data_IF_041477254761
#
_entry.id   IF_041477254761
#
_cell.length_a   1.000
_cell.length_b   1.000
_cell.length_c   1.000
_cell.angle_alpha   90.00
_cell.angle_beta   90.00
_cell.angle_gamma   90.00
#
_symmetry.space_group_name_H-M   'P 1'
#
loop_
_entity.id
_entity.type
_entity.pdbx_description
1 polymer ?
#
# COMPACT_ATOMS: atom_id res chain seq x y z
N UNK A 1 1.09 19.11 9.42
CA UNK A 1 2.42 18.81 8.96
C UNK A 1 2.63 17.30 9.37
N UNK A 2 2.48 15.89 8.69
CA UNK A 2 3.00 14.91 9.67
C UNK A 2 4.28 14.71 9.39
N UNK A 3 4.30 14.00 10.87
CA UNK A 3 5.76 14.38 11.49
C UNK A 3 6.41 12.72 11.47
N UNK A 4 7.19 12.19 10.81
CA UNK A 4 8.18 11.01 10.39
C UNK A 4 9.54 10.76 11.21
N UNK A 5 9.41 9.84 11.80
CA UNK A 5 10.47 9.04 12.45
C UNK A 5 11.40 8.06 11.48
N UNK A 6 12.62 9.13 11.29
CA UNK A 6 13.60 7.89 10.51
C UNK A 6 14.93 7.41 11.69
N UNK A 7 14.15 5.88 11.71
CA UNK A 7 15.44 5.40 12.77
C UNK A 7 16.82 4.20 11.65
N UNK A 8 17.55 4.92 11.40
CA UNK A 8 18.76 4.52 10.52
C UNK A 8 20.16 5.25 10.76
N UNK A 9 20.69 4.32 10.89
CA UNK A 9 22.21 4.65 11.60
C UNK A 9 23.41 5.36 10.76
N UNK A 10 22.91 4.89 9.49
CA UNK A 10 23.67 5.40 8.27
C UNK A 10 23.77 6.95 7.85
N UNK A 11 24.36 8.50 8.10
CA UNK A 11 24.35 9.43 8.06
C UNK A 11 23.98 10.12 6.93
N UNK A 12 24.45 9.59 5.70
CA UNK A 12 24.77 9.92 4.50
C UNK A 12 22.64 9.03 3.85
N UNK A 13 22.13 7.86 4.31
CA UNK A 13 20.99 8.00 4.09
C UNK A 13 20.11 8.74 4.75
N UNK A 14 20.05 8.79 6.41
CA UNK A 14 19.47 9.75 7.31
C UNK A 14 19.21 10.92 6.62
N UNK A 15 20.35 11.45 6.48
CA UNK A 15 20.57 12.90 6.17
C UNK A 15 19.68 13.32 4.60
N UNK A 16 19.88 12.13 3.87
CA UNK A 16 19.26 11.90 2.49
C UNK A 16 17.94 11.93 2.11
N UNK A 17 17.44 10.94 3.34
CA UNK A 17 15.96 10.65 3.43
C UNK A 17 15.28 12.12 4.31
N UNK A 18 16.02 12.89 4.88
CA UNK A 18 15.17 14.16 5.84
C UNK A 18 14.99 15.12 4.76
N UNK A 19 16.39 15.41 3.95
CA UNK A 19 16.14 16.65 2.92
C UNK A 19 14.93 16.45 1.43
N UNK A 20 14.73 15.35 1.26
CA UNK A 20 14.19 15.05 0.33
C UNK A 20 12.81 14.59 0.87
N UNK A 21 12.44 14.11 2.14
CA UNK A 21 11.03 14.44 2.44
C UNK A 21 10.73 15.46 3.25
N UNK A 22 11.71 16.27 3.62
CA UNK A 22 10.82 17.96 4.45
C UNK A 22 10.95 18.56 2.67
N UNK A 23 11.29 18.22 1.47
CA UNK A 23 10.97 18.80 0.30
C UNK A 23 9.49 18.34 -0.15
N UNK A 24 8.81 17.13 0.56
CA UNK A 24 7.64 16.54 0.02
C UNK A 24 6.60 17.37 1.36
N UNK A 25 7.11 17.89 1.96
CA UNK A 25 6.50 18.74 3.14
C UNK A 25 6.00 17.95 4.13
N UNK A 26 7.08 16.80 4.43
CA UNK A 26 6.95 16.23 6.01
C UNK A 26 7.77 16.88 6.99
N UNK A 27 7.67 16.88 8.59
CA UNK A 27 8.27 16.96 9.17
C UNK A 27 9.21 15.83 9.47
N UNK A 28 10.82 15.84 9.67
CA UNK A 28 11.44 14.50 9.82
C UNK A 28 12.01 14.69 11.64
N UNK A 29 11.68 13.60 12.20
CA UNK A 29 12.98 13.67 13.54
C UNK A 29 13.64 12.32 13.18
N UNK A 30 14.80 12.38 13.27
CA UNK A 30 15.83 11.58 13.00
C UNK A 30 16.51 10.68 14.49
N UNK A 31 16.79 9.69 14.29
CA UNK A 31 17.48 8.71 15.24
C UNK A 31 18.54 7.66 14.58
N UNK A 32 19.66 7.48 15.04
CA UNK A 32 20.39 6.46 14.20
C UNK A 32 20.96 5.16 15.19
N UNK A 33 19.93 5.65 16.32
CA UNK A 33 20.16 4.16 17.17
C UNK A 33 18.52 3.76 17.93
N UNK A 34 18.10 2.54 17.89
CA UNK A 34 16.88 2.13 18.84
C UNK A 34 16.85 2.81 19.62
N UNK A 35 18.16 3.15 20.80
CA UNK A 35 17.43 4.09 22.08
C UNK A 35 17.00 5.19 21.98
N UNK A 36 18.04 6.17 20.91
CA UNK A 36 17.34 6.98 20.38
C UNK A 36 16.21 7.37 20.17
N UNK A 37 15.93 6.26 19.34
CA UNK A 37 14.23 6.15 18.17
C UNK A 37 13.21 6.06 19.42
N UNK A 38 13.34 5.68 20.96
CA UNK A 38 12.30 5.10 22.03
C UNK A 38 12.26 6.33 22.16
N UNK A 39 13.57 7.47 22.69
CA UNK A 39 13.35 8.48 23.64
C UNK A 39 12.93 9.54 22.83
N UNK A 40 13.37 9.23 20.98
CA UNK A 40 12.23 10.57 20.37
C UNK A 40 10.67 10.61 20.43
N UNK A 41 10.54 8.72 20.50
CA UNK A 41 9.16 8.38 20.56
C UNK A 41 8.44 8.62 21.54
N UNK A 42 8.69 9.10 22.74
CA UNK A 42 8.35 9.49 24.24
C UNK A 42 8.21 11.25 24.23
N UNK A 43 9.31 11.83 23.49
CA UNK A 43 9.10 13.15 23.50
C UNK A 43 8.06 13.88 22.63
N UNK A 44 8.08 12.76 21.41
CA UNK A 44 6.90 13.46 20.18
C UNK A 44 6.14 12.36 20.60
N UNK A 45 4.99 13.13 20.60
CA UNK A 45 3.39 12.11 20.71
C UNK A 45 2.69 12.09 19.21
N UNK A 46 3.36 13.05 18.57
CA UNK A 46 2.54 13.32 16.70
C UNK A 46 3.33 12.93 15.65
N UNK A 47 4.60 11.83 15.97
CA UNK A 47 4.88 10.93 15.10
C UNK A 47 3.65 10.18 14.87
N UNK A 48 3.55 10.71 13.46
CA UNK A 48 2.66 10.07 12.68
C UNK A 48 2.92 8.71 11.51
N UNK A 49 4.62 8.43 11.40
CA UNK A 49 5.07 6.90 10.94
C UNK A 49 6.23 6.80 11.08
N UNK A 50 6.95 5.29 11.39
CA UNK A 50 8.09 5.17 11.39
C UNK A 50 9.05 4.71 10.35
N UNK A 51 10.22 5.00 9.63
CA UNK A 51 10.99 4.46 8.90
C UNK A 51 11.96 3.43 9.71
N UNK A 52 12.23 2.48 9.50
CA UNK A 52 12.58 1.52 10.09
C UNK A 52 13.85 0.75 9.57
N UNK A 53 15.22 1.15 9.87
CA UNK A 53 16.32 -0.01 9.68
C UNK A 53 15.97 -1.14 10.64
N UNK A 54 16.58 -2.44 9.68
CA UNK A 54 16.64 -3.71 9.76
C UNK A 54 17.56 -3.64 11.57
N UNK A 55 18.75 -3.02 10.38
CA UNK A 55 19.80 -2.97 11.06
C UNK A 55 20.51 -2.15 11.76
N UNK A 56 20.40 -2.10 12.93
CA UNK A 56 20.55 -0.94 13.77
C UNK A 56 21.94 -1.49 14.55
N UNK A 57 22.41 -0.44 15.24
CA UNK A 57 24.04 -0.81 16.30
C UNK A 57 23.53 -1.24 17.06
N UNK A 58 22.72 -1.10 18.12
CA UNK A 58 22.49 -1.50 19.36
C UNK A 58 21.21 -2.81 19.40
N UNK A 59 19.80 -2.17 18.65
CA UNK A 59 18.46 -2.99 18.87
C UNK A 59 18.27 -3.26 17.69
N UNK A 60 18.37 -4.81 17.75
CA UNK A 60 17.69 -5.21 16.25
C UNK A 60 16.48 -4.73 15.76
N UNK A 61 16.10 -4.05 14.67
CA UNK A 61 15.09 -3.61 14.00
C UNK A 61 13.76 -4.20 14.28
N UNK A 62 13.74 -5.36 14.23
CA UNK A 62 12.19 -6.58 14.70
C UNK A 62 11.88 -6.34 16.20
N UNK A 63 13.50 -6.15 16.95
CA UNK A 63 13.23 -6.44 18.33
C UNK A 63 12.43 -4.85 18.85
N UNK A 64 13.28 -3.74 18.25
CA UNK A 64 12.54 -2.33 18.55
C UNK A 64 10.87 -2.26 17.47
N UNK A 65 10.47 -2.79 16.91
CA UNK A 65 9.35 -3.11 16.09
C UNK A 65 8.66 -2.98 17.24
N UNK A 66 8.91 -4.66 17.89
CA UNK A 66 8.05 -4.73 19.26
C UNK A 66 7.61 -3.90 20.10
N UNK A 67 8.94 -3.45 20.78
CA UNK A 67 9.13 -2.40 21.89
C UNK A 67 7.89 -1.01 21.60
N UNK A 68 7.95 -0.86 19.90
CA UNK A 68 7.40 0.31 19.46
C UNK A 68 6.04 -0.24 19.68
N UNK A 69 5.56 -1.09 19.11
CA UNK A 69 4.24 -1.54 18.66
C UNK A 69 3.16 -1.70 20.10
N UNK A 70 3.75 -1.55 21.16
CA UNK A 70 3.48 -2.12 22.95
C UNK A 70 3.51 -0.87 23.47
N UNK A 71 4.33 0.01 22.65
CA UNK A 71 3.53 2.08 23.38
C UNK A 71 3.15 2.51 22.79
N UNK A 72 2.55 2.12 21.49
CA UNK A 72 2.26 3.15 20.34
C UNK A 72 1.52 2.02 18.98
N UNK A 73 0.07 1.86 18.79
CA UNK A 73 0.01 1.68 17.00
C UNK A 73 0.44 2.89 16.39
N UNK A 74 1.53 3.18 16.19
CA UNK A 74 2.50 3.89 15.36
C UNK A 74 2.04 2.90 13.92
N UNK A 75 2.32 3.41 12.27
CA UNK A 75 2.78 2.80 11.41
C UNK A 75 3.70 2.63 10.99
N UNK A 76 4.40 1.01 10.40
CA UNK A 76 6.25 0.97 10.65
C UNK A 76 6.37 0.75 9.38
N UNK A 77 7.25 1.18 8.68
CA UNK A 77 7.45 0.77 7.21
C UNK A 77 9.20 0.57 7.39
N UNK A 78 9.64 -0.74 7.14
CA UNK A 78 10.82 -1.51 7.22
C UNK A 78 12.13 -0.56 6.02
N UNK A 79 12.89 -0.53 6.44
CA UNK A 79 13.94 -0.45 5.19
C UNK A 79 14.71 -1.53 5.65
N UNK A 80 15.12 -2.00 4.15
CA UNK A 80 15.86 -3.22 4.52
C UNK A 80 16.94 -3.70 3.28
N UNK A 81 18.37 -4.00 3.74
CA UNK A 81 19.29 -3.89 2.66
C UNK A 81 19.21 -5.11 1.40
N UNK A 82 18.37 -6.11 2.16
CA UNK A 82 18.36 -7.43 1.45
C UNK A 82 17.00 -8.15 1.25
N UNK A 83 17.04 -9.29 -0.26
CA UNK A 83 16.10 -9.64 -1.00
C UNK A 83 15.93 -10.87 0.30
N UNK A 84 16.00 -11.33 1.23
CA UNK A 84 16.16 -12.36 2.16
C UNK A 84 14.52 -12.06 2.08
N UNK A 85 14.11 -13.38 0.91
CA UNK A 85 12.24 -13.39 1.39
C UNK A 85 11.81 -13.80 2.95
N UNK A 86 12.36 -14.33 3.60
CA UNK A 86 12.49 -14.72 5.22
C UNK A 86 12.39 -13.36 5.79
N UNK A 87 12.97 -12.26 5.35
CA UNK A 87 13.13 -10.95 6.78
C UNK A 87 11.85 -10.63 6.39
N UNK A 88 11.21 -10.62 4.75
CA UNK A 88 10.11 -10.00 4.51
C UNK A 88 8.71 -10.21 4.92
N UNK A 89 8.96 -11.85 4.94
CA UNK A 89 7.67 -12.73 5.17
C UNK A 89 7.90 -12.49 6.80
N UNK A 90 8.33 -12.19 7.57
CA UNK A 90 8.71 -12.15 9.02
C UNK A 90 8.53 -11.01 9.87
N UNK A 91 8.53 -9.60 8.48
CA UNK A 91 7.55 -8.20 8.59
C UNK A 91 6.28 -8.48 8.57
N UNK A 92 6.28 -9.20 7.72
CA UNK A 92 4.59 -8.93 7.37
C UNK A 92 3.82 -9.99 8.63
N UNK A 93 4.53 -10.95 8.57
CA UNK A 93 4.07 -11.34 9.69
C UNK A 93 3.62 -11.17 10.98
N UNK A 94 4.70 -10.42 11.51
CA UNK A 94 4.49 -9.49 12.47
C UNK A 94 3.94 -8.35 12.56
N UNK A 95 2.83 -8.14 11.52
CA UNK A 95 1.85 -7.35 11.14
C UNK A 95 2.74 -5.74 10.79
N UNK A 96 3.97 -5.47 10.47
CA UNK A 96 4.34 -4.27 9.99
C UNK A 96 3.37 -3.87 8.54
N UNK A 97 3.62 -2.39 8.62
CA UNK A 97 2.53 -2.01 7.55
C UNK A 97 2.68 -1.85 6.16
N UNK A 98 4.31 -1.71 5.91
CA UNK A 98 5.19 -1.83 4.96
C UNK A 98 6.66 -2.25 4.51
N UNK A 99 7.00 -2.28 3.70
CA UNK A 99 8.49 -2.67 3.84
C UNK A 99 9.14 -2.12 2.33
N UNK A 100 10.69 -1.59 2.81
CA UNK A 100 11.18 -1.07 1.13
C UNK A 100 12.76 -1.36 1.31
N UNK A 101 12.70 -2.63 -0.17
CA UNK A 101 14.11 -2.40 0.20
C UNK A 101 15.79 -1.51 -0.70
N UNK A 102 16.52 -1.52 -0.06
CA UNK A 102 17.56 -0.91 -0.57
C UNK A 102 18.56 -1.24 -1.49
N UNK A 103 18.52 -0.62 -2.69
CA UNK A 103 18.43 0.61 -2.43
C UNK A 103 17.15 1.08 -3.41
N UNK A 104 16.47 1.78 -2.88
CA UNK A 104 14.84 2.32 -3.27
C UNK A 104 14.79 4.11 -3.75
N UNK A 105 14.19 3.70 -5.16
CA UNK A 105 13.37 5.04 -5.85
C UNK A 105 13.09 6.19 -4.49
N UNK A 106 13.33 7.60 -4.43
CA UNK A 106 12.76 8.46 -3.71
C UNK A 106 11.54 8.62 -3.79
N UNK A 107 10.85 8.45 -5.08
CA UNK A 107 9.18 8.54 -5.94
C UNK A 107 8.83 7.39 -5.06
N UNK A 108 8.81 6.17 -5.23
CA UNK A 108 8.44 4.98 -4.39
C UNK A 108 8.54 5.12 -3.41
N UNK A 109 9.16 5.71 -1.77
CA UNK A 109 9.19 5.73 -0.49
C UNK A 109 8.52 6.40 -0.47
N UNK A 110 7.57 7.89 -1.10
CA UNK A 110 6.74 8.74 -0.68
C UNK A 110 5.58 7.84 -1.12
N UNK A 111 5.10 7.37 -2.14
CA UNK A 111 4.09 6.61 -2.87
C UNK A 111 4.04 5.56 -1.49
N UNK A 112 4.63 5.15 -0.82
CA UNK A 112 4.28 4.16 -0.09
C UNK A 112 4.07 5.10 1.27
N UNK A 113 4.68 5.86 1.67
CA UNK A 113 4.72 6.43 3.09
C UNK A 113 3.24 7.14 2.90
N UNK A 114 2.73 7.73 1.66
CA UNK A 114 1.47 8.12 1.57
C UNK A 114 0.30 7.45 1.88
N UNK A 115 0.35 6.33 1.44
CA UNK A 115 -0.32 5.27 1.03
C UNK A 115 -0.68 4.44 2.30
N UNK A 116 0.76 4.05 3.19
CA UNK A 116 0.84 4.08 4.67
C UNK A 116 -0.07 5.12 5.49
N UNK A 117 -0.10 6.05 5.59
CA UNK A 117 -0.53 7.52 6.40
C UNK A 117 -1.31 7.36 5.93
N UNK A 118 -2.45 7.41 4.54
CA UNK A 118 -3.65 7.16 4.32
C UNK A 118 -4.57 5.99 4.96
N UNK A 119 -3.65 4.61 4.97
CA UNK A 119 -4.64 3.63 5.92
C UNK A 119 -4.48 3.84 7.50
N UNK A 120 -3.70 4.66 8.04
CA UNK A 120 -3.40 5.05 9.33
C UNK A 120 -4.43 6.57 9.67
N UNK A 121 -4.92 7.10 9.28
CA UNK A 121 -6.22 8.48 9.79
C UNK A 121 -7.43 8.12 10.21
N UNK A 122 -7.26 7.48 11.22
CA UNK A 122 -8.62 6.99 12.18
C UNK A 122 -9.58 8.32 12.17
N UNK A 123 -9.06 9.62 12.31
CA UNK A 123 -9.88 10.88 12.97
C UNK A 123 -10.56 11.36 11.38
N UNK A 124 -10.28 10.82 10.41
CA UNK A 124 -11.49 11.33 8.97
C UNK A 124 -11.69 10.26 8.07
N UNK A 125 -11.93 9.05 8.54
CA UNK A 125 -12.26 7.75 8.01
C UNK A 125 -13.39 6.61 8.64
N UNK A 126 -14.41 7.35 8.95
CA UNK A 126 -15.49 6.64 9.23
C UNK A 126 -16.10 5.79 8.03
N UNK A 127 -15.60 6.57 6.73
CA UNK A 127 -15.77 5.89 5.78
C UNK A 127 -15.05 5.94 4.62
N UNK A 128 -13.85 6.04 4.31
CA UNK A 128 -13.18 5.58 3.47
C UNK A 128 -11.96 4.49 3.41
N UNK A 129 -12.62 3.32 4.56
CA UNK A 129 -11.85 1.91 3.85
C UNK A 129 -13.07 1.45 2.84
N UNK A 130 -14.03 1.70 2.78
CA UNK A 130 -15.17 1.42 1.76
C UNK A 130 -15.24 2.33 0.66
N UNK A 131 -14.62 1.34 -0.58
CA UNK A 131 -15.10 2.22 -1.96
C UNK A 131 -16.28 1.83 -2.55
N UNK A 132 -16.82 2.79 -2.63
CA UNK A 132 -18.61 2.74 -2.82
C UNK A 132 -18.60 3.08 -4.67
N UNK A 133 -19.30 2.26 -5.25
CA UNK A 133 -19.33 1.95 -6.83
C UNK A 133 -20.69 1.81 -7.28
N UNK A 134 -21.61 2.40 -7.04
CA UNK A 134 -23.24 2.17 -7.23
C UNK A 134 -23.48 1.36 -5.84
N UNK A 135 -24.25 0.31 -5.97
CA UNK A 135 -24.42 -0.82 -5.17
C UNK A 135 -22.90 -2.13 -4.79
N UNK A 136 -22.47 -1.40 -5.64
CA UNK A 136 -20.89 -2.66 -4.93
C UNK A 136 -20.14 -1.63 -3.99
N UNK A 137 -19.91 -2.38 -3.37
CA UNK A 137 -18.71 -1.64 -2.03
C UNK A 137 -17.48 -2.43 -1.45
N UNK A 138 -16.59 -1.87 -1.58
CA UNK A 138 -15.04 -3.00 -1.56
C UNK A 138 -14.66 -2.41 -0.12
N UNK A 139 -14.32 -3.24 1.24
CA UNK A 139 -13.57 -2.94 2.21
C UNK A 139 -12.24 -3.34 1.70
N UNK A 140 -11.42 -2.03 1.39
CA UNK A 140 -9.97 -2.62 1.45
C UNK A 140 -9.30 -3.38 2.46
N UNK A 141 -9.60 -3.12 3.72
CA UNK A 141 -9.12 -3.37 4.78
C UNK A 141 -9.05 -4.71 5.18
N UNK A 142 -10.88 -5.12 5.26
CA UNK A 142 -10.85 -6.73 4.98
C UNK A 142 -10.96 -7.52 3.84
N UNK A 143 -10.39 -7.09 2.74
CA UNK A 143 -10.91 -7.47 1.25
C UNK A 143 -11.59 -7.70 0.97
N UNK A 144 -12.68 -7.58 1.09
CA UNK A 144 -14.59 -7.77 1.13
C UNK A 144 -15.17 -6.83 0.24
N UNK A 145 -15.44 -7.76 -0.71
CA UNK A 145 -16.31 -7.13 -1.54
C UNK A 145 -18.08 -7.63 -1.57
N UNK A 146 -19.02 -6.53 -1.55
CA UNK A 146 -20.65 -6.47 -1.37
C UNK A 146 -20.92 -6.03 -2.28
N UNK A 147 -21.89 -6.58 -2.88
CA UNK A 147 -22.90 -6.05 -4.00
C UNK A 147 -24.42 -6.15 -3.47
N UNK A 148 -25.35 -5.10 -3.16
CA UNK A 148 -26.49 -4.96 -2.93
C UNK A 148 -26.73 -5.53 -1.00
N UNK A 149 -25.31 -5.43 -0.27
CA UNK A 149 -24.98 -5.63 1.44
C UNK A 149 -25.00 -7.06 1.14
N UNK A 150 -24.99 -8.32 -0.13
CA UNK A 150 -24.16 -9.75 0.13
C UNK A 150 -22.86 -9.59 -0.21
N UNK A 151 -22.03 -10.63 0.45
CA UNK A 151 -20.27 -10.63 0.30
C UNK A 151 -20.83 -11.71 -1.01
N UNK A 152 -20.31 -10.82 -1.79
CA UNK A 152 -19.66 -11.79 -3.34
C UNK A 152 -18.11 -12.30 -3.13
N UNK A 153 -17.52 -13.34 -3.73
CA UNK A 153 -16.38 -13.98 -3.18
C UNK A 153 -15.32 -13.92 -4.86
N UNK A 154 -14.20 -12.61 -4.72
CA UNK A 154 -13.49 -13.01 -5.71
C UNK A 154 -12.36 -13.90 -5.56
N UNK A 155 -11.52 -14.30 -6.78
CA UNK A 155 -10.43 -14.82 -6.62
C UNK A 155 -9.12 -13.92 -6.01
N UNK A 156 -8.18 -14.09 -5.55
CA UNK A 156 -7.27 -13.25 -5.46
C UNK A 156 -6.97 -12.11 -6.59
N UNK A 157 -6.63 -13.06 -7.69
CA UNK A 157 -6.49 -12.53 -8.87
C UNK A 157 -7.85 -11.02 -9.29
N UNK A 158 -8.70 -11.83 -9.80
CA UNK A 158 -9.98 -10.64 -9.76
C UNK A 158 -10.10 -9.69 -8.83
N UNK A 159 -9.88 -9.81 -7.35
CA UNK A 159 -9.55 -9.01 -6.66
C UNK A 159 -8.71 -7.78 -6.57
N UNK A 160 -7.32 -8.44 -7.10
CA UNK A 160 -6.07 -7.48 -7.44
C UNK A 160 -6.55 -6.59 -8.89
N UNK A 161 -6.70 -7.30 -9.65
CA UNK A 161 -7.40 -6.44 -10.85
C UNK A 161 -8.41 -4.98 -10.34
N UNK A 162 -9.29 -5.82 -9.92
CA UNK A 162 -10.27 -4.87 -9.17
C UNK A 162 -10.12 -3.51 -8.50
N UNK A 163 -8.82 -4.15 -7.56
CA UNK A 163 -8.21 -2.98 -6.58
C UNK A 163 -7.28 -2.27 -7.29
N UNK A 164 -6.45 -2.40 -8.23
CA UNK A 164 -6.14 -1.44 -8.85
C UNK A 164 -6.37 -0.96 -9.63
N UNK A 165 -7.70 -1.40 -9.99
CA UNK A 165 -8.55 -0.03 -10.88
C UNK A 165 -9.17 0.90 -10.12
N UNK A 166 -9.96 0.51 -8.72
CA UNK A 166 -10.79 1.11 -8.35
C UNK A 166 -9.87 2.04 -7.56
N UNK A 167 -8.63 2.33 -6.96
CA UNK A 167 -7.60 2.87 -6.26
C UNK A 167 -6.91 4.11 -7.61
N UNK A 168 -7.26 3.87 -8.63
CA UNK A 168 -7.29 4.69 -9.57
C UNK A 168 -8.48 5.28 -10.69
N UNK A 169 -9.13 5.71 -10.08
CA UNK A 169 -10.02 6.28 -10.49
C UNK A 169 -9.97 7.52 -12.05
N UNK A 170 -10.29 7.62 -13.13
CA UNK A 170 -10.27 7.84 -13.71
C UNK A 170 -8.99 7.76 -14.93
N UNK A 171 -8.17 6.79 -14.56
CA UNK A 171 -6.95 6.14 -15.17
C UNK A 171 -7.67 5.00 -16.29
N UNK A 172 -6.83 5.36 -17.60
CA UNK A 172 -6.98 4.31 -18.72
C UNK A 172 -5.62 3.47 -18.38
N UNK A 173 -6.04 1.98 -17.72
CA UNK A 173 -5.03 1.10 -17.42
C UNK A 173 -4.94 0.52 -18.84
N UNK A 174 -3.64 0.12 -19.67
CA UNK A 174 -3.37 -0.40 -20.99
C UNK A 174 -3.51 -2.10 -19.90
N UNK A 175 -4.04 -2.86 -21.65
CA UNK A 175 -3.84 -4.19 -21.23
C UNK A 175 -2.43 -4.71 -20.40
N UNK A 176 -1.20 -4.42 -20.99
CA UNK A 176 -0.02 -5.02 -20.92
C UNK A 176 0.46 -4.05 -19.53
N UNK A 177 -0.02 -3.13 -19.14
CA UNK A 177 0.32 -2.28 -18.05
C UNK A 177 -0.64 -3.23 -16.18
N UNK A 178 -1.56 -3.60 -16.91
CA UNK A 178 -2.49 -4.73 -16.06
C UNK A 178 -1.88 -5.82 -15.59
N UNK A 179 -1.45 -6.86 -16.52
CA UNK A 179 -0.79 -7.45 -16.85
C UNK A 179 0.46 -7.73 -16.40
N UNK A 180 1.99 -6.59 -15.97
CA UNK A 180 3.04 -6.02 -15.59
C UNK A 180 2.57 -6.07 -14.15
N UNK A 181 1.47 -4.99 -14.02
CA UNK A 181 1.32 -4.92 -11.97
C UNK A 181 0.59 -6.27 -11.31
N UNK A 182 0.04 -6.65 -12.06
CA UNK A 182 -0.37 -7.98 -11.25
C UNK A 182 0.03 -9.21 -11.12
N UNK A 183 0.79 -9.83 -12.66
CA UNK A 183 1.71 -11.26 -12.58
C UNK A 183 3.46 -10.31 -12.52
N UNK A 184 3.95 -11.61 -11.71
CA UNK A 184 5.41 -11.37 -11.17
C UNK A 184 5.85 -12.02 -12.14
N UNK A 185 7.16 -11.35 -12.57
CA UNK A 185 7.96 -11.72 -14.03
C UNK A 185 8.21 -13.38 -13.88
N UNK A 186 8.18 -13.88 -12.56
CA UNK A 186 8.19 -15.27 -13.02
C UNK A 186 7.28 -16.91 -12.94
N UNK A 187 6.38 -16.06 -13.10
CA UNK A 187 5.51 -16.92 -13.89
C UNK A 187 5.05 -16.91 -15.41
N UNK A 188 4.86 -18.18 -16.02
CA UNK A 188 4.46 -17.95 -17.50
C UNK A 188 3.78 -17.07 -17.89
N UNK A 189 4.43 -16.45 -19.92
CA UNK A 189 3.45 -15.74 -20.24
C UNK A 189 1.83 -15.71 -20.00
N UNK A 190 1.47 -15.03 -19.79
CA UNK A 190 -0.12 -14.55 -19.60
C UNK A 190 -0.44 -14.21 -20.86
N UNK A 191 -1.17 -15.07 -21.45
CA UNK A 191 -2.02 -14.27 -22.89
C UNK A 191 -2.77 -13.33 -22.52
N UNK A 192 -2.77 -12.01 -23.49
CA UNK A 192 -3.87 -10.83 -23.32
C UNK A 192 -5.41 -11.65 -23.21
N UNK A 193 -5.66 -12.71 -24.10
CA UNK A 193 -7.11 -13.35 -23.79
C UNK A 193 -7.22 -13.78 -22.12
N UNK A 194 -6.43 -14.18 -21.35
CA UNK A 194 -6.40 -14.85 -20.01
C UNK A 194 -7.10 -13.42 -18.80
N UNK A 195 -6.69 -11.86 -19.99
CA UNK A 195 -6.95 -10.69 -18.99
C UNK A 195 -8.41 -10.60 -19.42
N UNK A 196 -8.90 -10.42 -20.38
CA UNK A 196 -10.55 -10.75 -20.55
C UNK A 196 -11.40 -11.76 -19.97
N UNK A 197 -10.78 -12.74 -19.65
CA UNK A 197 -11.34 -13.78 -19.31
C UNK A 197 -11.77 -13.29 -17.57
N UNK A 198 -10.87 -12.50 -16.93
CA UNK A 198 -10.56 -12.14 -15.55
C UNK A 198 -11.72 -10.59 -15.78
N UNK A 199 -11.66 -10.36 -16.69
CA UNK A 199 -12.29 -8.59 -16.62
C UNK A 199 -13.64 -9.34 -16.95
N UNK A 200 -14.48 -10.66 -17.51
CA UNK A 200 -15.34 -10.85 -17.58
C UNK A 200 -15.80 -11.72 -16.43
N UNK A 201 -15.36 -12.11 -15.61
CA UNK A 201 -15.62 -12.67 -14.38
C UNK A 201 -16.11 -11.85 -13.53
N UNK A 202 -15.12 -10.73 -13.62
CA UNK A 202 -15.29 -9.66 -12.39
C UNK A 202 -16.34 -8.90 -12.50
N UNK A 203 -17.02 -8.91 -13.68
CA UNK A 203 -18.22 -7.89 -14.67
C UNK A 203 -19.08 -9.04 -14.59
N UNK A 204 -19.12 -10.16 -14.50
CA UNK A 204 -20.54 -11.32 -13.91
C UNK A 204 -20.88 -11.01 -12.57
N UNK A 205 -19.66 -11.16 -11.55
CA UNK A 205 -19.86 -11.09 -9.94
C UNK A 205 -20.25 -9.45 -9.83
N UNK A 206 -19.84 -8.13 -10.46
CA UNK A 206 -19.79 -7.19 -9.51
C UNK A 206 -21.02 -6.25 -10.69
N UNK A 207 -21.32 -6.11 -11.89
CA UNK A 207 -22.24 -5.17 -12.67
C UNK A 207 -23.32 -6.19 -12.61
N UNK A 208 -24.48 -5.18 -12.60
CA UNK A 208 -25.91 -5.45 -12.16
C UNK A 208 -26.06 -6.48 -14.29
N UNK A 209 -25.62 -5.48 -15.32
CA UNK A 209 -25.39 -6.16 -16.35
C UNK A 209 -24.19 -6.12 -17.15
N UNK A 210 -23.81 -7.47 -17.22
CA UNK A 210 -22.27 -7.63 -18.07
C UNK A 210 -22.32 -7.33 -18.92
N UNK A 211 -22.88 -7.18 -19.73
CA UNK A 211 -23.15 -6.99 -21.59
C UNK A 211 -22.89 -5.22 -21.46
N UNK A 212 -23.78 -4.20 -20.33
CA UNK A 212 -23.75 -2.83 -20.26
C UNK A 212 -23.16 -2.79 -19.35
N UNK A 213 -20.84 -2.88 -19.31
CA UNK A 213 -20.87 -2.58 -17.73
C UNK A 213 -20.86 -1.28 -17.59
N UNK A 214 -21.21 -0.76 -16.13
CA UNK A 214 -20.81 0.59 -15.94
C UNK A 214 -19.93 0.68 -14.95
N UNK A 215 -19.16 -0.15 -14.35
CA UNK A 215 -17.92 -0.22 -12.99
C UNK A 215 -16.79 -0.15 -14.17
N UNK A 216 -16.46 -1.65 -14.76
CA UNK A 216 -15.17 -1.35 -14.92
C UNK A 216 -16.00 -1.41 -17.00
N UNK A 217 -15.21 -0.04 -16.93
CA UNK A 217 -15.67 0.07 -18.58
C UNK A 217 -14.20 0.04 -19.85
N UNK A 218 -14.35 -0.78 -20.51
CA UNK A 218 -13.46 -0.92 -21.96
C UNK A 218 -13.35 0.34 -22.50
N UNK A 219 -12.21 0.61 -22.75
CA UNK A 219 -11.82 1.55 -23.40
C UNK A 219 -11.14 0.77 -24.86
N UNK A 220 -11.83 0.66 -25.95
CA UNK A 220 -11.37 -0.41 -27.46
C UNK A 220 -9.93 0.35 -27.40
N UNK A 221 -9.53 -0.48 -28.29
CA UNK A 221 -7.74 -0.54 -28.73
C UNK A 221 -6.61 0.37 -27.46
N UNK A 222 -7.40 0.06 -25.78
CA UNK A 222 -6.21 0.92 -25.05
C UNK A 222 -6.54 -0.54 -24.00
N UNK A 223 -7.53 -0.40 -23.16
CA UNK A 223 -7.70 -1.43 -22.18
C UNK A 223 -9.14 -0.87 -20.98
N UNK A 224 -9.02 -1.15 -20.33
CA UNK A 224 -9.98 -0.90 -19.16
C UNK A 224 -9.75 0.40 -17.91
N UNK A 225 -11.14 0.97 -17.23
CA UNK A 225 -10.78 2.11 -16.32
C UNK A 225 -12.20 1.45 -15.37
N UNK A 226 -11.83 2.23 -14.36
CA UNK A 226 -13.60 2.52 -13.77
C UNK A 226 -14.07 4.08 -14.25
N UNK A 227 -15.52 3.56 -14.13
CA UNK A 227 -16.51 4.36 -14.59
C UNK A 227 -16.74 5.00 -14.02
N UNK A 228 -17.36 6.31 -14.19
CA UNK A 228 -18.00 7.64 -13.50
C UNK A 228 -19.35 7.27 -12.79
N UNK A 229 -19.10 6.44 -11.41
CA UNK A 229 -20.55 5.64 -10.67
C UNK A 229 -21.20 6.89 -9.96
N UNK A 230 -20.64 7.68 -9.64
CA UNK A 230 -20.70 9.23 -8.66
C UNK A 230 -21.78 10.13 -9.14
N UNK A 231 -22.32 9.86 -10.74
CA UNK A 231 -23.33 10.90 -10.69
C UNK A 231 -24.74 10.44 -10.78
#
# INVERSE_FOLDING_TARGET
>A
MKKILIVEDDDAISTGLKYYLEGEGFNIVLANTGIIALTELNKNNDISLILLDINLPDIGGFDLFKRIKEIRKIPIIFLTANDLEVSIVRGLDMGADDYITKPFKARELTSRINAVLRRNNKDNYSYDNIISLGNVSIDVRSSKVLKNNKQIFLTALEYKILLLLVLNPNVVFTREKILADIWDVSEEYVNDNTLTVYIKRIREKIEDDPSEPKIIITIRGIGYKIGDINK
#
